data_IF_371913266881
#
_entry.id   IF_371913266881
#
_cell.length_a   1.000
_cell.length_b   1.000
_cell.length_c   1.000
_cell.angle_alpha   90.00
_cell.angle_beta   90.00
_cell.angle_gamma   90.00
#
_symmetry.space_group_name_H-M   'P 1'
#
loop_
_entity.id
_entity.type
_entity.pdbx_description
1 polymer ?
#
# COMPACT_ATOMS: atom_id res chain seq x y z
N UNK A 1 0.28 -5.32 18.15
CA UNK A 1 0.25 -5.11 16.60
C UNK A 1 0.70 -4.16 15.98
N UNK A 2 1.74 -3.49 15.18
CA UNK A 2 1.73 -2.82 13.99
C UNK A 2 0.29 -2.99 12.98
N UNK A 3 -0.37 -1.90 12.97
CA UNK A 3 -1.08 -1.31 11.45
C UNK A 3 -0.71 -0.50 10.38
N UNK A 4 -0.44 -0.81 9.61
CA UNK A 4 -0.19 -0.25 8.63
C UNK A 4 -1.20 -0.15 7.32
N UNK A 5 -1.72 1.08 6.96
CA UNK A 5 -2.57 1.24 5.67
C UNK A 5 -1.69 2.29 4.16
N UNK A 6 -2.21 1.50 3.70
CA UNK A 6 -1.87 1.94 2.23
C UNK A 6 -2.80 2.88 1.70
N UNK A 7 -2.92 4.21 1.31
CA UNK A 7 -4.03 5.09 1.17
C UNK A 7 -3.77 5.48 -0.78
N UNK A 8 -4.86 5.77 -1.08
CA UNK A 8 -4.90 6.23 -2.81
C UNK A 8 -6.26 6.89 -3.08
N UNK A 9 -6.36 7.01 -4.20
CA UNK A 9 -7.98 7.69 -4.39
C UNK A 9 -9.03 6.30 -4.37
N UNK A 10 -8.65 5.32 -5.78
CA UNK A 10 -9.80 4.54 -5.49
C UNK A 10 -9.88 3.52 -4.75
N UNK A 11 -8.91 3.06 -4.37
CA UNK A 11 -8.54 1.78 -3.41
C UNK A 11 -8.77 0.44 -4.53
N UNK A 12 -8.34 0.78 -5.77
CA UNK A 12 -8.44 -0.66 -6.87
C UNK A 12 -6.93 -0.63 -7.75
N UNK A 13 -6.59 0.06 -7.54
CA UNK A 13 -5.01 0.08 -8.20
C UNK A 13 -4.00 0.22 -7.10
N UNK A 14 -3.41 1.37 -7.04
CA UNK A 14 -2.33 1.29 -6.08
C UNK A 14 -1.91 0.82 -4.74
N UNK A 15 -2.78 0.59 -4.63
CA UNK A 15 -2.75 0.80 -2.40
C UNK A 15 -3.53 -0.83 -2.60
N UNK A 16 -4.11 -1.03 -3.14
CA UNK A 16 -4.43 -2.70 -3.51
C UNK A 16 -3.09 -3.31 -3.90
N UNK A 17 -2.48 -2.82 -5.17
CA UNK A 17 -1.19 -3.87 -5.03
C UNK A 17 -0.17 -3.67 -4.00
N UNK A 18 0.20 -2.37 -3.28
CA UNK A 18 1.08 -2.19 -2.05
C UNK A 18 0.66 -3.74 -0.96
N UNK A 19 -0.70 -3.19 -0.70
CA UNK A 19 -1.41 -4.66 0.07
C UNK A 19 -0.94 -5.75 0.15
N UNK A 20 -0.71 -6.10 -0.89
CA UNK A 20 -0.60 -7.58 -1.71
C UNK A 20 0.78 -7.87 -1.32
N UNK A 21 1.66 -6.80 -1.89
CA UNK A 21 2.83 -6.76 -2.14
C UNK A 21 3.86 -6.94 -1.01
N UNK A 22 3.77 -5.86 0.32
CA UNK A 22 3.91 -5.97 1.64
C UNK A 22 3.58 -7.21 2.65
N UNK A 23 2.27 -7.72 2.24
CA UNK A 23 1.72 -8.56 2.64
C UNK A 23 2.33 -10.09 2.60
N UNK A 24 3.13 -10.21 1.69
CA UNK A 24 3.38 -11.28 1.01
C UNK A 24 4.96 -11.06 1.37
N UNK A 25 5.74 -9.89 1.01
CA UNK A 25 6.80 -9.80 1.63
C UNK A 25 6.97 -9.82 3.39
N UNK A 26 6.75 -9.53 4.32
CA UNK A 26 6.27 -9.70 5.67
C UNK A 26 6.06 -10.95 5.98
N UNK A 27 4.87 -11.68 5.06
CA UNK A 27 4.90 -13.29 5.30
C UNK A 27 6.38 -14.45 5.02
N UNK A 28 7.10 -13.80 3.95
CA UNK A 28 8.26 -14.60 3.37
C UNK A 28 9.47 -13.91 4.84
N UNK A 29 9.37 -13.11 4.95
CA UNK A 29 10.47 -12.53 6.06
C UNK A 29 10.05 -13.32 7.37
N UNK A 30 9.06 -13.58 7.62
CA UNK A 30 8.75 -14.35 9.22
C UNK A 30 8.45 -13.43 10.18
N UNK A 31 7.89 -12.25 9.52
CA UNK A 31 7.88 -11.35 10.89
C UNK A 31 6.50 -11.18 11.30
N UNK A 32 6.64 -11.48 12.65
CA UNK A 32 5.13 -11.24 13.27
C UNK A 32 4.60 -9.51 13.78
N UNK A 33 3.40 -9.88 13.79
CA UNK A 33 2.64 -8.54 14.71
C UNK A 33 3.03 -7.76 13.49
N UNK A 34 2.77 -7.47 12.78
CA UNK A 34 2.26 -6.46 11.56
C UNK A 34 1.58 -6.96 10.37
N UNK A 35 0.24 -5.89 10.52
CA UNK A 35 -1.06 -6.06 9.88
C UNK A 35 -1.12 -5.25 8.80
N UNK A 36 -1.54 -5.75 7.58
CA UNK A 36 -1.38 -4.65 6.29
C UNK A 36 -2.75 -4.31 5.78
N UNK A 37 -3.21 -3.45 5.40
CA UNK A 37 -4.84 -2.77 4.85
C UNK A 37 -4.45 -1.80 3.64
N UNK A 38 -5.58 -1.68 2.91
CA UNK A 38 -5.48 -0.36 2.40
C UNK A 38 -6.71 0.24 2.46
N UNK A 39 -6.94 1.46 1.47
CA UNK A 39 -8.04 2.55 1.72
C UNK A 39 -8.24 3.29 0.71
N UNK A 40 -8.94 3.91 0.57
CA UNK A 40 -8.96 4.98 -0.60
C UNK A 40 -9.54 5.91 0.14
N UNK A 41 -9.13 7.63 -0.26
CA UNK A 41 -10.23 8.54 0.10
C UNK A 41 -10.95 9.02 -0.62
N UNK A 42 -11.63 8.57 -1.76
CA UNK A 42 -12.86 8.68 -2.47
C UNK A 42 -12.87 7.40 -3.38
N UNK A 43 -13.76 6.04 -2.38
CA UNK A 43 -13.88 4.89 -2.66
C UNK A 43 -14.78 4.34 -2.83
N UNK A 44 -15.56 3.26 -4.00
CA UNK A 44 -16.59 2.80 -4.27
C UNK A 44 -16.42 1.16 -2.56
N UNK A 45 -17.58 1.59 -2.00
CA UNK A 45 -16.73 -0.04 -0.93
C UNK A 45 -17.37 -1.26 -1.64
N UNK A 46 -16.83 -1.79 -1.50
CA UNK A 46 -16.94 -3.75 -2.26
C UNK A 46 -16.38 -3.84 -3.69
N UNK A 47 -15.72 -2.74 -3.76
CA UNK A 47 -15.23 -2.87 -5.80
C UNK A 47 -13.68 -3.94 -5.64
N UNK A 48 -13.71 -4.94 -6.83
CA UNK A 48 -12.97 -5.60 -7.00
C UNK A 48 -11.46 -5.36 -7.26
N UNK A 49 -10.07 -5.13 -6.99
CA UNK A 49 -9.04 -5.28 -7.56
C UNK A 49 -9.29 -4.56 -9.14
N UNK A 50 -8.48 -4.11 -9.72
CA UNK A 50 -8.79 -3.57 -10.97
C UNK A 50 -8.09 -5.02 -11.94
N UNK A 51 -8.98 -4.92 -13.04
CA UNK A 51 -7.81 -6.26 -13.82
C UNK A 51 -6.23 -6.24 -13.86
N UNK A 52 -6.21 -4.79 -15.02
CA UNK A 52 -4.28 -4.64 -14.93
C UNK A 52 -3.94 -4.95 -13.81
N UNK A 53 -4.50 -4.57 -12.35
CA UNK A 53 -3.37 -4.40 -11.17
C UNK A 53 -3.48 -6.00 -10.70
N UNK A 54 -4.67 -6.59 -10.80
CA UNK A 54 -4.47 -8.03 -10.68
C UNK A 54 -3.72 -8.83 -11.51
N UNK A 55 -3.78 -8.28 -12.51
CA UNK A 55 -2.64 -9.29 -14.11
C UNK A 55 -0.93 -8.80 -13.67
N UNK A 56 -0.85 -7.47 -13.49
CA UNK A 56 0.62 -7.03 -12.99
C UNK A 56 0.89 -7.75 -12.26
N UNK A 57 0.05 -8.06 -11.01
CA UNK A 57 0.74 -8.72 -9.41
C UNK A 57 0.92 -10.33 -10.07
N UNK A 58 0.13 -10.67 -10.71
CA UNK A 58 0.44 -12.39 -11.57
C UNK A 58 1.70 -12.38 -12.32
N UNK A 59 2.23 -11.41 -12.81
CA UNK A 59 2.98 -11.56 -13.42
C UNK A 59 4.02 -11.42 -12.89
N UNK A 60 4.67 -10.76 -11.58
CA UNK A 60 5.44 -10.24 -10.59
C UNK A 60 5.34 -11.83 -9.94
N UNK A 61 4.60 -13.14 -9.84
CA UNK A 61 4.51 -14.28 -9.06
C UNK A 61 3.51 -13.94 -7.72
N UNK A 62 3.19 -12.82 -7.68
CA UNK A 62 1.96 -12.47 -5.99
C UNK A 62 0.86 -13.54 -6.49
N UNK A 63 0.17 -13.83 -5.07
CA UNK A 63 -0.91 -14.48 -5.51
C UNK A 63 -2.17 -13.51 -4.71
N UNK A 64 -2.94 -12.66 -5.49
CA UNK A 64 -3.74 -11.88 -5.28
C UNK A 64 -4.83 -12.50 -4.51
N UNK A 65 -5.61 -12.12 -3.66
CA UNK A 65 -6.95 -13.33 -3.24
C UNK A 65 -8.05 -11.87 -2.66
N UNK A 66 -9.37 -12.72 -3.11
CA UNK A 66 -10.25 -11.90 -2.65
C UNK A 66 -10.57 -10.40 -1.83
N UNK A 67 -9.46 -9.83 -2.42
CA UNK A 67 -9.43 -8.40 -2.13
C UNK A 67 -11.13 -7.54 -2.38
N UNK A 68 -11.19 -6.59 -1.69
CA UNK A 68 -12.39 -5.61 -1.71
C UNK A 68 -12.31 -4.21 -1.53
N UNK A 69 -12.15 -3.17 -2.26
CA UNK A 69 -11.99 -1.82 -1.76
C UNK A 69 -12.87 -1.27 -0.31
N UNK A 70 -12.29 -0.44 -0.19
CA UNK A 70 -12.88 0.32 1.40
C UNK A 70 -12.65 1.95 1.19
N UNK A 71 -13.25 2.66 2.11
CA UNK A 71 -13.10 3.99 1.83
C UNK A 71 -12.45 4.14 3.17
N UNK A 72 -11.17 5.26 2.87
CA UNK A 72 -10.36 5.58 4.29
C UNK A 72 -11.97 6.13 5.25
N UNK A 73 -11.65 6.25 5.99
CA UNK A 73 -12.64 6.58 7.35
C UNK A 73 -11.85 7.02 8.39
N UNK A 74 -11.82 8.44 9.19
CA UNK A 74 -11.66 8.91 10.25
C UNK A 74 -11.24 7.38 11.68
N UNK A 75 -12.03 7.14 11.77
CA UNK A 75 -11.82 5.14 12.36
C UNK A 75 -10.26 4.92 12.14
N UNK A 76 -10.34 4.37 10.90
CA UNK A 76 -9.51 3.45 10.19
C UNK A 76 -8.16 3.84 10.45
N UNK A 77 -8.17 5.21 10.05
CA UNK A 77 -7.09 6.38 9.91
C UNK A 77 -6.42 6.50 11.25
N UNK A 78 -7.25 6.46 12.41
CA UNK A 78 -6.77 6.71 14.00
C UNK A 78 -6.31 5.42 14.09
N UNK A 79 -7.02 4.67 13.74
CA UNK A 79 -6.44 3.04 14.40
C UNK A 79 -4.76 2.68 13.43
N UNK A 80 -4.84 3.58 12.59
CA UNK A 80 -3.67 2.63 12.25
C UNK A 80 -2.22 3.87 12.62
N UNK A 81 -1.24 2.63 13.44
CA UNK A 81 0.40 2.83 13.36
C UNK A 81 1.38 3.72 12.74
N UNK A 82 0.68 3.47 11.15
CA UNK A 82 1.63 3.96 9.91
C UNK A 82 0.31 4.05 8.97
N UNK A 83 0.51 5.29 7.93
CA UNK A 83 0.17 5.84 7.06
C UNK A 83 0.55 6.10 5.39
N UNK A 84 0.59 5.15 4.84
CA UNK A 84 1.48 5.55 3.45
C UNK A 84 0.50 5.76 2.51
N UNK A 85 0.27 7.37 2.20
CA UNK A 85 0.11 7.70 0.65
C UNK A 85 0.91 7.58 -0.33
N UNK A 86 0.11 7.18 -1.32
CA UNK A 86 0.91 6.74 -2.73
C UNK A 86 1.65 8.24 -3.35
N UNK A 87 0.87 9.48 -2.82
CA UNK A 87 1.68 10.42 -3.63
C UNK A 87 1.27 11.79 -2.44
N UNK A 88 2.05 12.75 -2.49
CA UNK A 88 2.14 13.60 -1.34
C UNK A 88 0.41 14.59 -1.26
N UNK A 89 -0.09 14.39 -2.49
CA UNK A 89 -2.04 15.04 -2.76
C UNK A 89 -2.40 14.49 -2.11
N UNK A 90 -2.62 12.81 -1.43
CA UNK A 90 -3.39 12.26 -0.72
C UNK A 90 -2.49 12.57 0.78
N UNK A 91 -1.29 12.46 0.95
CA UNK A 91 -0.98 12.94 2.17
C UNK A 91 -1.50 13.96 2.51
N UNK A 92 -1.64 14.90 1.71
CA UNK A 92 -1.89 16.52 2.24
C UNK A 92 -3.39 16.33 2.73
N UNK A 93 -4.55 15.77 2.05
CA UNK A 93 -5.77 15.32 2.16
C UNK A 93 -6.25 14.85 3.73
N UNK A 94 -5.12 14.60 4.57
CA UNK A 94 -4.95 13.39 5.38
C UNK A 94 -4.13 13.91 6.40
N UNK A 95 -3.52 14.78 6.16
CA UNK A 95 -2.00 15.71 7.20
C UNK A 95 -2.70 15.87 8.58
N UNK A 96 -3.71 15.76 9.09
CA UNK A 96 -4.22 16.66 10.21
C UNK A 96 -4.12 14.84 11.20
N UNK A 97 -4.23 13.73 10.67
CA UNK A 97 -3.50 12.31 11.42
C UNK A 97 -2.65 11.82 11.31
N UNK A 98 -2.04 11.55 12.85
CA UNK A 98 -0.19 10.91 13.25
C UNK A 98 0.04 10.04 12.12
N UNK A 99 1.47 9.91 12.09
CA UNK A 99 2.15 9.17 11.53
C UNK A 99 1.54 8.83 9.32
N UNK A 100 1.56 9.87 9.30
CA UNK A 100 1.18 10.16 7.63
C UNK A 100 2.11 9.99 7.13
N UNK A 101 2.66 9.34 5.67
CA UNK A 101 3.87 9.36 4.55
C UNK A 101 3.37 9.60 3.21
N UNK A 102 4.31 10.20 2.53
CA UNK A 102 3.88 9.97 1.07
C UNK A 102 5.09 8.73 0.89
N UNK A 103 4.58 8.18 -0.50
CA UNK A 103 5.33 7.41 -1.34
C UNK A 103 7.39 7.98 -1.23
N UNK A 104 7.09 9.04 -1.68
CA UNK A 104 7.95 9.84 -2.11
C UNK A 104 9.05 10.27 -1.00
N UNK A 105 8.49 10.05 0.02
CA UNK A 105 9.25 10.26 1.40
C UNK A 105 10.22 9.07 1.83
N UNK A 106 9.78 7.80 1.27
CA UNK A 106 10.28 6.26 0.90
C UNK A 106 11.41 6.45 0.15
N UNK A 107 10.83 6.85 -1.02
CA UNK A 107 11.86 6.48 -2.41
C UNK A 107 12.14 7.45 -3.29
N UNK A 108 11.65 8.58 -2.92
CA UNK A 108 12.30 9.85 -3.50
C UNK A 108 11.13 9.96 -4.84
N UNK A 109 9.81 9.82 -4.69
CA UNK A 109 9.13 9.60 -5.68
C UNK A 109 7.41 9.42 -5.78
N UNK A 110 6.60 9.66 -6.14
CA UNK A 110 5.29 9.69 -5.42
C UNK A 110 5.21 8.51 -6.72
N UNK A 111 4.26 7.47 -6.22
CA UNK A 111 3.41 6.58 -7.56
C UNK A 111 2.50 6.88 -8.10
N UNK A 112 2.43 7.15 -9.80
CA UNK A 112 1.53 7.48 -9.95
C UNK A 112 0.44 6.87 -10.82
N UNK A 113 -0.48 7.40 -10.82
CA UNK A 113 -1.82 6.78 -11.20
C UNK A 113 -1.64 5.76 -12.55
N UNK A 114 -1.43 4.08 -12.58
CA UNK A 114 -1.38 4.27 -14.02
C UNK A 114 -3.04 3.97 -14.30
N UNK A 115 -3.87 4.23 -13.75
CA UNK A 115 -4.99 3.77 -14.50
C UNK A 115 -5.44 4.88 -16.15
N UNK A 116 -5.55 3.90 -17.27
CA UNK A 116 -6.00 3.97 -18.45
C UNK A 116 -4.78 3.48 -19.25
N UNK A 117 -3.95 3.54 -18.26
CA UNK A 117 -2.79 2.68 -19.26
C UNK A 117 -2.60 0.91 -19.68
N UNK A 118 -1.65 0.34 -20.51
CA UNK A 118 -1.91 -0.61 -20.83
C UNK A 118 -0.65 -1.63 -19.06
N UNK A 119 -0.73 -2.96 -19.49
CA UNK A 119 -0.10 -3.43 -18.74
C UNK A 119 1.08 -3.32 -18.48
N UNK A 120 1.84 -2.86 -19.17
CA UNK A 120 3.13 -2.34 -19.14
C UNK A 120 3.10 -1.12 -17.84
N UNK A 121 2.45 -0.40 -17.94
CA UNK A 121 2.52 1.09 -17.04
C UNK A 121 1.64 0.08 -15.45
N UNK A 122 1.04 -0.78 -15.59
CA UNK A 122 0.71 -1.21 -14.57
C UNK A 122 2.00 -2.44 -13.76
N UNK A 123 2.34 -3.08 -14.59
CA UNK A 123 3.84 -4.08 -13.98
C UNK A 123 4.70 -2.78 -13.86
N UNK A 124 4.85 -1.86 -14.37
CA UNK A 124 6.44 -0.48 -13.65
C UNK A 124 5.71 0.44 -12.22
N UNK A 125 4.56 0.18 -12.40
CA UNK A 125 4.07 0.86 -11.50
C UNK A 125 4.12 -0.19 -9.91
N UNK A 126 4.21 -1.41 -10.37
CA UNK A 126 3.73 -2.70 -9.00
C UNK A 126 5.52 -3.27 -9.30
N UNK A 127 6.36 -2.32 -9.92
CA UNK A 127 7.93 -2.38 -9.15
C UNK A 127 8.30 -1.32 -8.49
N UNK A 128 7.88 0.11 -8.65
CA UNK A 128 7.97 0.62 -7.80
C UNK A 128 7.49 0.83 -6.54
N UNK A 129 6.38 0.27 -6.67
CA UNK A 129 5.45 0.05 -5.50
C UNK A 129 6.37 -1.42 -4.70
N UNK A 130 6.98 -2.41 -5.61
CA UNK A 130 8.24 -3.46 -4.30
C UNK A 130 8.95 -2.56 -4.03
N UNK A 131 10.06 -1.88 -4.61
CA UNK A 131 11.29 -0.81 -4.18
C UNK A 131 10.56 -0.39 -3.19
N UNK A 132 9.34 0.23 -2.84
CA UNK A 132 8.66 1.08 -1.46
C UNK A 132 9.04 -0.01 -0.51
N UNK A 133 7.69 -1.38 -0.59
CA UNK A 133 7.77 -2.08 0.12
C UNK A 133 8.92 -3.13 0.71
N UNK A 134 10.33 -2.93 -0.16
CA UNK A 134 11.52 -3.60 0.35
C UNK A 134 11.96 -2.62 1.43
N UNK A 135 12.39 -1.30 0.90
CA UNK A 135 12.76 -0.18 2.07
C UNK A 135 11.62 -0.76 3.55
N UNK A 136 10.59 -0.39 3.61
CA UNK A 136 9.08 -0.12 4.59
C UNK A 136 9.58 -1.85 5.09
N UNK A 137 9.55 -3.16 4.54
CA UNK A 137 10.17 -4.59 5.22
C UNK A 137 11.79 -4.41 6.21
N UNK A 138 12.20 -3.56 5.48
CA UNK A 138 14.09 -3.12 6.19
C UNK A 138 13.61 -2.53 7.46
N UNK A 139 12.67 -1.54 7.15
CA UNK A 139 12.72 -0.67 8.55
C UNK A 139 11.84 -1.36 9.51
N UNK A 140 10.80 -2.07 9.11
CA UNK A 140 10.41 -3.44 9.95
C UNK A 140 11.07 -3.80 11.23
N UNK A 141 12.07 -4.08 9.94
CA UNK A 141 12.95 -5.11 10.64
C UNK A 141 13.56 -4.95 11.52
N UNK A 142 14.12 -3.39 11.37
CA UNK A 142 15.52 -3.04 12.05
C UNK A 142 14.29 -2.56 13.47
N UNK A 143 13.66 -1.92 13.44
CA UNK A 143 12.58 -1.91 14.72
C UNK A 143 12.32 -2.76 15.12
N UNK A 144 12.17 -3.69 15.21
CA UNK A 144 11.95 -5.10 15.94
C UNK A 144 13.05 -5.28 16.44
N UNK A 145 13.82 -5.29 16.11
CA UNK A 145 15.24 -5.64 16.51
C UNK A 145 15.76 -4.78 17.70
N UNK A 146 15.29 -3.39 17.51
CA UNK A 146 15.52 -2.70 18.42
C UNK A 146 14.73 -2.44 19.40
N UNK A 147 13.76 -3.14 19.49
CA UNK A 147 12.92 -3.01 20.68
C UNK A 147 12.93 -4.55 21.80
N UNK A 148 13.84 -5.00 21.48
CA UNK A 148 14.36 -6.04 22.12
C UNK A 148 15.57 -5.44 23.49
#
# INVERSE_FOLDING_TARGET
MKRILFVCTGNTCRSPMAEVILKTKIKLSGLKGVSVKSAGLSAKIGEKMSANSLRALKLLGYKPYGFRSAQATGATLIKSDLIICMTREHKSCIANFPNVYAMSEITGYDIADPYGGDINVYVKTSHEIEDACNIILQKLIENKGEKK
#
